data_IF_632121314036
#
_entry.id   IF_632121314036
#
_cell.length_a   1.000
_cell.length_b   1.000
_cell.length_c   1.000
_cell.angle_alpha   90.00
_cell.angle_beta   90.00
_cell.angle_gamma   90.00
#
_symmetry.space_group_name_H-M   'P 1'
#
loop_
_entity.id
_entity.type
_entity.pdbx_description
1 polymer ?
#
# COMPACT_ATOMS: atom_id res chain seq x y z
N UNK A 1 8.23 -6.10 -20.82
CA UNK A 1 9.47 -6.15 -19.60
C UNK A 1 8.61 -5.42 -18.31
N UNK A 2 9.09 -5.91 -17.60
CA UNK A 2 8.58 -5.56 -16.53
C UNK A 2 10.20 -4.91 -15.69
N UNK A 3 9.75 -4.12 -14.39
CA UNK A 3 10.76 -3.46 -13.38
C UNK A 3 9.60 -3.48 -12.14
N UNK A 4 11.15 -3.78 -10.92
CA UNK A 4 10.08 -3.94 -9.64
C UNK A 4 10.77 -3.19 -9.27
N UNK A 5 10.34 -2.54 -7.59
CA UNK A 5 10.84 -2.01 -6.01
C UNK A 5 10.33 -2.21 -4.78
N UNK A 6 11.03 -2.29 -3.74
CA UNK A 6 10.21 -2.22 -2.72
C UNK A 6 10.49 -1.74 -1.81
N UNK A 7 9.85 -1.31 -1.10
CA UNK A 7 9.29 -0.44 0.00
C UNK A 7 9.15 -1.13 0.92
N UNK A 8 9.19 -0.64 2.23
CA UNK A 8 8.75 -0.95 3.33
C UNK A 8 8.16 0.44 4.46
N UNK A 9 7.46 -0.22 4.84
CA UNK A 9 6.65 0.92 6.00
C UNK A 9 6.09 0.09 7.61
N UNK A 10 5.87 1.04 8.85
CA UNK A 10 5.03 0.56 9.82
C UNK A 10 3.74 0.40 9.86
N UNK A 11 2.84 -0.05 10.33
CA UNK A 11 1.70 0.92 10.22
C UNK A 11 0.94 -0.23 11.53
N UNK A 12 -0.24 0.22 12.31
CA UNK A 12 -0.66 -0.20 12.68
C UNK A 12 -2.15 -0.49 12.32
N UNK A 13 -2.95 -1.57 12.79
CA UNK A 13 -4.41 -1.84 12.62
C UNK A 13 -5.04 -2.88 13.30
N UNK A 14 -6.33 -2.77 13.27
CA UNK A 14 -7.19 -4.25 13.64
C UNK A 14 -7.91 -4.64 12.55
N UNK A 15 -8.81 -5.72 12.56
CA UNK A 15 -9.67 -6.38 12.02
C UNK A 15 -10.63 -6.99 13.03
N UNK A 16 -11.89 -6.26 13.49
CA UNK A 16 -12.83 -5.68 14.28
C UNK A 16 -13.61 -7.23 14.17
N UNK A 17 -13.83 -8.24 12.72
CA UNK A 17 -14.75 -8.89 12.44
C UNK A 17 -13.68 -10.63 13.01
N UNK A 18 -12.29 -10.41 13.32
CA UNK A 18 -11.53 -11.31 13.49
C UNK A 18 -12.03 -12.04 14.95
N UNK A 19 -11.50 -13.59 14.57
CA UNK A 19 -12.38 -14.10 15.50
C UNK A 19 -10.34 -14.29 16.45
N UNK A 20 -9.40 -14.22 15.88
CA UNK A 20 -8.46 -14.60 16.16
C UNK A 20 -7.67 -13.14 17.22
N UNK A 21 -6.12 -13.33 17.10
CA UNK A 21 -5.61 -12.67 17.79
C UNK A 21 -5.18 -11.13 16.56
N UNK A 22 -5.90 -10.96 15.26
CA UNK A 22 -6.07 -9.69 14.48
C UNK A 22 -7.16 -8.47 14.86
N UNK A 23 -7.72 -9.06 16.12
CA UNK A 23 -8.84 -7.95 16.34
C UNK A 23 -8.75 -7.18 17.15
N UNK A 24 -7.17 -7.69 18.10
CA UNK A 24 -6.31 -6.38 18.55
C UNK A 24 -6.23 -5.06 18.29
N UNK A 25 -5.64 -4.16 18.83
CA UNK A 25 -4.81 -3.15 18.09
C UNK A 25 -3.11 -4.00 17.65
N UNK A 26 -2.71 -3.61 16.98
CA UNK A 26 -1.02 -4.63 16.48
C UNK A 26 -0.67 -3.60 15.73
N UNK A 27 0.36 -3.67 14.94
CA UNK A 27 0.92 -3.16 13.91
C UNK A 27 1.71 -4.22 13.36
N UNK A 28 2.66 -4.07 12.12
CA UNK A 28 3.65 -4.88 11.27
C UNK A 28 4.33 -4.18 10.54
N UNK A 29 5.67 -4.56 10.47
CA UNK A 29 6.59 -3.92 9.19
C UNK A 29 6.03 -4.66 8.08
N UNK A 30 5.02 -3.76 7.25
CA UNK A 30 4.80 -3.97 5.91
C UNK A 30 5.95 -4.25 4.93
N UNK A 31 5.71 -5.18 3.78
CA UNK A 31 7.02 -5.21 2.71
C UNK A 31 6.24 -5.03 1.66
N UNK A 32 6.23 -4.04 0.77
CA UNK A 32 5.16 -4.24 -1.24
C UNK A 32 6.62 -3.82 -1.93
N UNK A 33 6.24 -4.79 -2.75
CA UNK A 33 6.84 -4.97 -3.97
C UNK A 33 5.93 -4.21 -5.28
N UNK A 34 6.51 -3.35 -5.52
CA UNK A 34 6.01 -2.32 -6.92
C UNK A 34 6.52 -3.35 -8.13
N UNK A 35 5.13 -3.95 -9.47
CA UNK A 35 6.21 -4.49 -10.53
C UNK A 35 5.83 -3.15 -11.42
N UNK A 36 6.02 -2.46 -12.42
CA UNK A 36 5.34 -1.69 -13.42
C UNK A 36 6.07 -2.90 -14.96
N UNK A 37 5.16 -2.87 -15.91
CA UNK A 37 5.16 -3.44 -17.17
C UNK A 37 5.04 -2.46 -18.35
N UNK A 38 5.74 -2.75 -19.02
CA UNK A 38 5.38 -1.79 -20.18
C UNK A 38 6.85 -1.96 -21.51
N UNK A 39 6.67 -1.58 -22.62
CA UNK A 39 8.11 -1.52 -23.64
C UNK A 39 8.74 -0.48 -22.81
N UNK A 40 10.35 -0.64 -23.58
CA UNK A 40 11.79 0.15 -23.10
C UNK A 40 11.40 1.75 -23.61
N UNK A 41 11.68 2.67 -23.30
CA UNK A 41 12.11 3.49 -23.72
C UNK A 41 13.26 4.30 -24.67
N UNK A 42 13.01 5.19 -25.41
CA UNK A 42 14.26 5.63 -25.77
C UNK A 42 16.11 5.12 -25.14
N UNK A 43 15.73 5.45 -24.05
CA UNK A 43 16.99 5.05 -23.24
C UNK A 43 16.93 3.59 -22.76
N UNK A 44 16.16 3.09 -23.20
CA UNK A 44 16.20 1.37 -22.59
C UNK A 44 15.61 1.00 -21.21
N UNK A 45 14.82 1.77 -20.94
CA UNK A 45 14.24 1.57 -19.50
C UNK A 45 12.91 1.68 -19.56
N UNK A 46 11.86 1.09 -18.70
CA UNK A 46 10.94 1.01 -18.55
C UNK A 46 10.57 2.22 -18.03
N UNK A 47 11.28 2.66 -16.67
CA UNK A 47 11.03 3.65 -15.84
C UNK A 47 12.15 3.40 -14.76
N UNK A 48 12.46 4.77 -15.19
CA UNK A 48 13.78 4.78 -14.08
C UNK A 48 13.13 4.57 -12.30
N UNK A 49 14.02 4.21 -11.64
CA UNK A 49 13.56 3.41 -10.19
C UNK A 49 13.74 5.14 -9.64
N UNK A 50 14.02 5.74 -9.42
CA UNK A 50 13.78 7.40 -8.98
C UNK A 50 12.61 7.77 -9.07
N UNK A 51 11.85 7.59 -10.62
CA UNK A 51 10.46 7.96 -10.76
C UNK A 51 9.85 7.28 -10.11
N UNK A 52 10.07 5.61 -9.88
CA UNK A 52 9.31 4.62 -9.55
C UNK A 52 8.94 4.87 -7.46
N UNK A 53 10.22 5.82 -7.11
CA UNK A 53 10.31 6.80 -5.70
C UNK A 53 9.51 7.59 -5.61
N UNK A 54 8.97 8.34 -7.04
CA UNK A 54 8.61 9.60 -6.81
C UNK A 54 7.29 9.61 -6.65
N UNK A 55 6.71 7.69 -7.50
CA UNK A 55 5.12 7.73 -7.64
C UNK A 55 4.68 7.16 -6.25
N UNK A 56 5.85 5.87 -5.53
CA UNK A 56 5.34 5.08 -4.76
C UNK A 56 5.73 6.18 -3.25
N UNK A 57 6.50 6.42 -2.66
CA UNK A 57 7.25 7.39 -2.08
C UNK A 57 6.45 8.14 -1.12
N UNK A 58 5.56 8.62 -1.76
CA UNK A 58 4.24 9.38 -1.26
C UNK A 58 3.43 8.57 -0.40
N UNK A 59 2.97 7.77 -1.25
CA UNK A 59 1.74 6.98 -0.55
C UNK A 59 2.11 6.13 0.66
N UNK A 60 3.82 5.98 0.79
CA UNK A 60 4.25 5.19 1.71
C UNK A 60 4.50 6.07 3.01
N UNK A 61 4.88 7.28 2.72
CA UNK A 61 5.22 8.32 3.76
C UNK A 61 3.74 8.67 4.25
N UNK A 62 2.69 8.81 3.59
CA UNK A 62 1.09 8.77 4.49
C UNK A 62 0.85 7.76 5.26
N UNK A 63 1.19 6.54 4.91
CA UNK A 63 0.97 5.58 5.42
C UNK A 63 1.99 5.07 6.92
N UNK A 64 3.19 5.58 6.44
CA UNK A 64 3.97 4.82 7.47
C UNK A 64 3.89 5.64 8.87
N UNK A 65 4.06 4.91 10.20
CA UNK A 65 3.83 5.06 11.51
C UNK A 65 2.35 5.90 11.52
N UNK A 66 1.54 5.07 10.56
CA UNK A 66 0.06 5.35 10.64
C UNK A 66 -0.48 4.11 11.00
N UNK A 67 -1.95 4.50 11.87
CA UNK A 67 -2.98 3.42 12.42
C UNK A 67 -4.05 3.41 11.00
N UNK A 68 -3.97 2.37 10.15
CA UNK A 68 -5.01 2.85 9.44
C UNK A 68 -6.67 1.66 10.06
N UNK A 69 -7.82 2.95 9.54
CA UNK A 69 -8.44 2.17 10.21
C UNK A 69 -9.92 2.69 9.27
N UNK A 70 -11.01 1.42 9.55
CA UNK A 70 -11.76 1.85 9.09
C UNK A 70 -12.77 2.58 9.24
N UNK A 71 -13.94 3.60 8.29
CA UNK A 71 -14.26 4.42 8.61
C UNK A 71 -15.56 4.21 9.84
N UNK A 72 -15.88 3.14 10.06
CA UNK A 72 -17.21 2.59 10.78
C UNK A 72 -16.27 2.36 12.42
N UNK A 73 -15.28 2.20 12.32
CA UNK A 73 -14.33 2.00 13.62
C UNK A 73 -14.44 3.21 14.56
N UNK A 74 -15.31 3.34 14.66
CA UNK A 74 -15.67 4.92 15.75
C UNK A 74 -14.56 5.14 17.23
N UNK A 75 -14.70 3.80 17.64
CA UNK A 75 -13.82 4.11 19.22
C UNK A 75 -12.37 4.43 18.46
N UNK A 76 -11.91 3.60 17.72
CA UNK A 76 -10.83 3.89 17.52
C UNK A 76 -10.40 5.26 16.73
N UNK A 77 -11.54 5.20 15.94
CA UNK A 77 -11.68 6.75 15.36
C UNK A 77 -10.70 7.94 16.31
N UNK A 78 -11.81 7.84 17.08
CA UNK A 78 -11.95 8.73 18.33
C UNK A 78 -11.27 8.67 18.95
N UNK A 79 -10.61 7.86 19.48
CA UNK A 79 -9.42 7.66 20.57
C UNK A 79 -8.14 8.06 19.66
N UNK A 80 -7.61 8.08 18.47
CA UNK A 80 -6.37 8.25 17.42
C UNK A 80 -6.72 9.91 17.15
N UNK A 81 -8.01 10.38 17.01
CA UNK A 81 -8.35 12.24 16.80
C UNK A 81 -8.28 12.44 18.89
N UNK A 82 -8.53 12.26 19.67
CA UNK A 82 -7.92 12.58 21.08
C UNK A 82 -6.92 12.47 21.51
N UNK A 83 -5.93 11.55 20.70
CA UNK A 83 -4.46 11.62 21.62
C UNK A 83 -3.70 12.19 20.51
N UNK A 84 -4.11 12.86 19.10
CA UNK A 84 -3.32 13.16 18.17
C UNK A 84 -2.60 12.57 17.51
N UNK A 85 -2.74 11.25 17.49
CA UNK A 85 -2.17 9.75 16.64
C UNK A 85 -2.19 10.35 15.31
N UNK A 86 -1.48 9.85 14.32
CA UNK A 86 -1.16 9.72 13.07
C UNK A 86 -2.45 8.70 12.76
N UNK A 87 -2.93 8.84 11.61
CA UNK A 87 -4.19 7.92 11.11
C UNK A 87 -4.62 7.68 9.56
N UNK A 88 -4.64 7.24 9.11
CA UNK A 88 -5.84 7.12 7.56
C UNK A 88 -6.98 6.15 7.72
N UNK A 89 -8.04 6.52 7.70
CA UNK A 89 -9.37 6.78 7.63
C UNK A 89 -9.76 5.69 6.09
N UNK A 90 -10.29 4.69 6.26
CA UNK A 90 -10.48 4.40 4.66
C UNK A 90 -11.75 2.98 5.10
N UNK A 91 -12.02 2.98 3.51
CA UNK A 91 -13.75 2.47 3.74
C UNK A 91 -13.85 1.52 3.44
N UNK A 92 -12.40 0.84 3.80
CA UNK A 92 -12.04 -0.77 3.56
C UNK A 92 -11.47 -1.50 4.77
N UNK A 93 -12.16 -3.38 5.14
CA UNK A 93 -11.26 -4.08 5.76
C UNK A 93 -9.99 -3.31 5.73
N UNK A 94 -9.05 -3.46 7.02
CA UNK A 94 -7.21 -3.10 6.45
C UNK A 94 -6.78 -4.92 6.54
N UNK A 95 -7.33 -5.60 5.47
CA UNK A 95 -6.54 -6.56 5.19
C UNK A 95 -4.86 -6.13 4.35
N UNK A 96 -4.51 -7.23 4.20
CA UNK A 96 -3.61 -7.58 2.85
C UNK A 96 -4.12 -6.97 1.64
N UNK A 97 -4.94 -8.02 1.19
CA UNK A 97 -5.72 -7.77 0.34
C UNK A 97 -6.30 -6.56 -0.07
N UNK A 98 -7.44 -5.96 0.50
CA UNK A 98 -7.79 -4.39 0.41
C UNK A 98 -6.59 -3.17 0.46
N UNK A 99 -5.05 -3.38 1.37
CA UNK A 99 -3.85 -2.39 1.38
C UNK A 99 -3.35 -2.97 -0.22
N UNK A 100 -2.94 -4.30 -0.58
CA UNK A 100 -2.73 -4.26 -2.17
C UNK A 100 -3.45 -3.04 -3.14
N UNK A 101 -4.65 -3.21 -3.02
CA UNK A 101 -5.60 -2.71 -4.18
C UNK A 101 -5.69 -1.29 -3.49
N UNK A 102 -5.40 -0.92 -2.68
CA UNK A 102 -5.23 0.44 -2.45
C UNK A 102 -4.48 1.11 -2.82
N UNK A 103 -2.96 0.20 -3.03
CA UNK A 103 -1.98 1.08 -3.65
C UNK A 103 -2.00 1.11 -5.12
N UNK A 104 -2.41 -0.47 -5.32
CA UNK A 104 -2.73 -0.28 -7.31
C UNK A 104 -3.40 0.90 -7.54
N UNK A 105 -4.60 1.50 -7.23
CA UNK A 105 -5.49 2.51 -7.02
C UNK A 105 -4.97 3.79 -7.14
N UNK A 106 -4.58 4.00 -6.41
CA UNK A 106 -3.15 5.40 -6.27
C UNK A 106 -2.48 5.59 -7.28
N UNK A 107 -1.29 4.25 -7.25
CA UNK A 107 -0.45 4.24 -8.62
C UNK A 107 -0.99 4.93 -10.01
N UNK A 108 -2.32 3.92 -9.98
CA UNK A 108 -3.00 4.10 -11.30
C UNK A 108 -4.00 5.54 -11.59
N UNK A 109 -3.68 6.08 -10.33
CA UNK A 109 -4.18 7.84 -10.59
C UNK A 109 -2.82 8.80 -10.79
N UNK A 110 -1.73 8.23 -10.64
CA UNK A 110 -0.51 8.93 -10.67
C UNK A 110 -0.35 9.28 -12.85
N UNK A 111 0.57 10.35 -12.59
CA UNK A 111 1.14 10.73 -13.44
C UNK A 111 2.18 9.24 -14.17
N UNK A 112 1.74 8.57 -15.15
CA UNK A 112 2.97 7.00 -15.80
C UNK A 112 3.17 7.55 -16.90
N UNK A 113 4.52 7.33 -16.83
CA UNK A 113 5.13 7.58 -18.56
C UNK A 113 3.76 6.20 -19.13
N UNK A 114 3.85 7.21 -20.66
CA UNK A 114 2.81 6.64 -21.47
C UNK A 114 3.13 4.85 -21.87
N UNK A 115 4.37 4.38 -21.61
CA UNK A 115 4.90 3.28 -22.41
C UNK A 115 4.27 1.80 -21.04
N UNK A 116 4.22 2.71 -19.80
CA UNK A 116 3.60 1.64 -18.92
C UNK A 116 2.28 1.20 -19.42
N UNK A 117 2.10 -0.16 -19.34
CA UNK A 117 0.87 -1.16 -19.59
C UNK A 117 0.19 -1.66 -18.59
N UNK A 118 1.29 -1.76 -17.83
CA UNK A 118 0.61 -2.51 -16.37
C UNK A 118 1.17 -2.31 -14.97
N UNK A 119 0.46 -2.52 -13.92
CA UNK A 119 1.26 -2.41 -12.37
C UNK A 119 0.69 -3.80 -11.88
N UNK A 120 1.56 -3.92 -10.92
CA UNK A 120 1.05 -5.24 -9.93
C UNK A 120 2.14 -4.64 -8.70
N UNK A 121 1.11 -4.96 -7.41
CA UNK A 121 1.68 -5.23 -5.99
C UNK A 121 1.44 -6.29 -5.16
N UNK A 122 2.12 -6.32 -4.88
CA UNK A 122 2.71 -7.63 -3.88
C UNK A 122 2.98 -7.15 -2.25
N UNK A 123 1.82 -6.95 -1.56
CA UNK A 123 1.97 -6.64 -0.06
C UNK A 123 2.53 -7.84 1.01
N UNK A 124 3.14 -7.70 1.65
CA UNK A 124 3.86 -8.55 2.77
C UNK A 124 3.09 -8.11 3.87
N UNK A 125 2.73 -8.56 5.02
CA UNK A 125 2.17 -8.26 6.18
C UNK A 125 2.94 -9.03 7.73
N UNK A 126 3.72 -9.85 6.83
CA UNK A 126 4.38 -10.57 7.55
C UNK A 126 5.22 -11.28 6.49
N UNK A 127 6.66 -11.74 6.96
CA UNK A 127 7.89 -12.25 6.15
C UNK A 127 7.32 -13.49 5.10
N UNK A 128 6.34 -13.67 5.67
CA UNK A 128 6.03 -15.27 4.89
C UNK A 128 4.56 -15.56 3.95
N UNK A 129 4.24 -14.14 4.35
CA UNK A 129 2.37 -14.09 3.85
C UNK A 129 2.53 -13.14 3.45
N UNK A 130 1.72 -13.02 2.33
CA UNK A 130 1.50 -11.99 0.99
C UNK A 130 0.31 -12.23 0.59
N UNK A 131 -0.50 -10.62 0.10
CA UNK A 131 -1.30 -10.42 -0.78
C UNK A 131 -0.99 -10.11 -2.43
N UNK A 132 -1.13 -10.31 -3.43
CA UNK A 132 -0.83 -9.84 -4.72
C UNK A 132 -1.89 -9.47 -5.64
N UNK A 133 -2.10 -8.55 -6.21
CA UNK A 133 -2.86 -8.50 -7.17
C UNK A 133 -2.36 -7.18 -8.74
N UNK A 134 -3.07 -7.41 -9.56
CA UNK A 134 -2.44 -6.28 -10.71
C UNK A 134 -3.77 -5.51 -11.83
N UNK A 135 -3.34 -4.81 -12.21
CA UNK A 135 -4.36 -3.66 -13.33
C UNK A 135 -3.30 -3.80 -14.00
N UNK A 136 -4.38 -3.65 -15.22
CA UNK A 136 -3.74 -3.38 -17.10
C UNK A 136 -4.18 -1.81 -17.15
N UNK A 137 -3.55 -1.13 -17.77
CA UNK A 137 -3.99 0.97 -17.95
C UNK A 137 -4.23 0.74 -19.36
#
# INVERSE_FOLDING_TARGET
>A
MKIAKEFKWEMGHRLPFHKGKCKNIHGHTYKIMIEFEGDLNENGMVMDYYDVKDVVGPIIDELDHSFMVKSDDADIIDFLEKINSKHTIVEFQTTAENICRYFLKKISEADLPKNITGIKAKVFETENTYAEDSLQL
#
